data_IF_156508919712
#
_entry.id   IF_156508919712
#
_cell.length_a   1.000
_cell.length_b   1.000
_cell.length_c   1.000
_cell.angle_alpha   90.00
_cell.angle_beta   90.00
_cell.angle_gamma   90.00
#
_symmetry.space_group_name_H-M   'P 1'
#
loop_
_entity.id
_entity.type
_entity.pdbx_description
1 polymer ?
#
# COMPACT_ATOMS: atom_id res chain seq x y z
N UNK A 1 9.92 17.60 -3.89
CA UNK A 1 9.83 15.69 -4.13
C UNK A 1 10.49 14.93 -2.96
N UNK A 2 10.64 14.48 -2.70
CA UNK A 2 11.21 13.62 -1.43
C UNK A 2 12.92 13.14 -2.28
N UNK A 3 13.59 12.68 -1.57
CA UNK A 3 14.77 11.92 -1.66
C UNK A 3 14.79 10.78 -2.29
N UNK A 4 13.42 10.09 -1.90
CA UNK A 4 13.29 8.49 -2.10
C UNK A 4 12.38 8.06 -3.83
N UNK A 5 12.01 9.34 -4.27
CA UNK A 5 11.03 9.49 -5.38
C UNK A 5 11.78 9.57 -6.40
N UNK A 6 13.35 9.90 -6.30
CA UNK A 6 14.72 9.65 -7.45
C UNK A 6 14.60 8.36 -7.40
N UNK A 7 14.72 7.77 -6.54
CA UNK A 7 14.98 5.99 -6.39
C UNK A 7 14.53 5.33 -8.04
N UNK A 8 14.96 4.23 -8.01
CA UNK A 8 14.74 3.25 -9.26
C UNK A 8 14.25 1.99 -8.64
N UNK A 9 13.10 1.22 -8.99
CA UNK A 9 11.73 1.73 -9.97
C UNK A 9 11.11 2.99 -9.47
N UNK A 10 11.06 3.92 -9.94
CA UNK A 10 10.70 5.48 -9.95
C UNK A 10 9.07 4.81 -9.18
N UNK A 11 8.39 4.25 -10.06
CA UNK A 11 6.74 3.87 -9.49
C UNK A 11 6.50 3.42 -8.27
N UNK A 12 7.75 2.60 -7.83
CA UNK A 12 7.56 2.14 -6.44
C UNK A 12 7.73 2.84 -5.54
N UNK A 13 8.84 3.92 -5.58
CA UNK A 13 9.36 4.60 -4.62
C UNK A 13 8.46 5.58 -4.40
N UNK A 14 7.85 6.45 -5.50
CA UNK A 14 6.90 7.62 -5.74
C UNK A 14 5.57 6.96 -5.02
N UNK A 15 5.03 5.82 -5.02
CA UNK A 15 3.91 5.15 -4.61
C UNK A 15 4.32 5.48 -2.97
N UNK A 16 5.69 4.28 -2.53
CA UNK A 16 6.25 4.27 -1.23
C UNK A 16 6.17 5.76 -0.68
N UNK A 17 6.69 6.27 -0.96
CA UNK A 17 6.95 8.00 -0.65
C UNK A 17 5.33 8.85 -0.37
N UNK A 18 4.14 8.80 -0.94
CA UNK A 18 2.83 8.62 -0.76
C UNK A 18 1.96 7.97 0.37
N UNK A 19 2.49 6.65 0.49
CA UNK A 19 2.02 5.79 1.74
C UNK A 19 2.79 6.21 3.25
N UNK A 20 3.88 6.89 2.58
CA UNK A 20 4.22 7.35 4.33
C UNK A 20 3.86 8.98 4.30
N UNK A 21 3.58 9.27 3.58
CA UNK A 21 2.19 10.73 3.85
C UNK A 21 0.68 10.43 4.54
N UNK A 22 0.63 9.14 4.30
CA UNK A 22 -0.97 8.88 5.23
C UNK A 22 -0.69 8.32 6.37
N UNK A 23 -0.88 8.52 7.30
CA UNK A 23 -0.76 7.81 8.85
C UNK A 23 -2.09 6.53 8.65
N UNK A 24 -1.14 5.68 9.14
CA UNK A 24 -1.80 3.77 8.99
C UNK A 24 -1.67 3.13 10.38
N UNK A 25 -1.91 3.30 11.67
CA UNK A 25 -1.54 2.75 12.47
C UNK A 25 -2.27 1.66 12.51
N UNK A 26 -1.90 0.61 12.73
CA UNK A 26 -3.29 -0.90 12.73
C UNK A 26 -4.35 -0.35 13.91
N UNK A 27 -6.03 -1.02 13.31
CA UNK A 27 -6.55 -0.26 13.96
C UNK A 27 -7.57 0.81 13.66
N UNK A 28 -7.03 1.99 12.84
CA UNK A 28 -6.85 3.18 12.75
C UNK A 28 -6.65 3.56 11.27
N UNK A 29 -7.09 2.19 9.90
CA UNK A 29 -6.71 2.67 8.39
C UNK A 29 -7.74 3.22 7.54
N UNK A 30 -8.44 3.77 7.91
CA UNK A 30 -9.64 4.85 7.67
C UNK A 30 -8.74 5.25 6.79
N UNK A 31 -7.61 6.11 7.17
CA UNK A 31 -6.80 7.34 5.88
C UNK A 31 -6.12 6.60 4.71
N UNK A 32 -5.85 5.34 5.20
CA UNK A 32 -5.03 4.17 3.59
C UNK A 32 -6.16 4.00 3.14
N UNK A 33 -6.82 3.51 3.69
CA UNK A 33 -8.51 3.04 2.99
C UNK A 33 -8.74 3.99 2.02
N UNK A 34 -9.23 5.45 2.47
CA UNK A 34 -9.17 6.37 1.55
C UNK A 34 -8.98 7.02 0.09
N UNK A 35 -7.04 6.49 0.70
CA UNK A 35 -6.22 6.83 -0.25
C UNK A 35 -6.51 5.89 -1.47
N UNK A 36 -6.00 4.42 -1.40
CA UNK A 36 -6.58 3.12 -1.87
C UNK A 36 -8.03 3.32 -2.60
N UNK A 37 -8.77 3.71 -2.23
CA UNK A 37 -10.67 3.67 -2.76
C UNK A 37 -10.28 5.07 -3.79
N UNK A 38 -9.36 6.38 -3.55
CA UNK A 38 -9.35 7.31 -4.35
C UNK A 38 -8.64 7.03 -5.60
N UNK A 39 -7.57 6.42 -5.32
CA UNK A 39 -6.41 5.67 -5.89
C UNK A 39 -7.35 4.98 -7.58
N UNK A 40 -8.09 4.18 -6.67
CA UNK A 40 -8.99 3.31 -7.61
C UNK A 40 -9.65 4.35 -8.70
N UNK A 41 -10.57 5.33 -8.06
CA UNK A 41 -11.72 5.71 -8.52
C UNK A 41 -10.92 7.29 -9.82
N UNK A 42 -9.66 7.13 -9.23
CA UNK A 42 -8.65 8.45 -10.34
C UNK A 42 -8.33 7.87 -11.54
N UNK A 43 -8.26 6.57 -11.28
CA UNK A 43 -7.70 5.55 -12.76
C UNK A 43 -9.02 4.46 -13.35
N UNK A 44 -10.01 4.91 -12.87
CA UNK A 44 -11.18 4.12 -13.16
C UNK A 44 -10.76 2.63 -13.03
N UNK A 45 -10.25 2.38 -12.38
CA UNK A 45 -10.50 0.93 -11.87
C UNK A 45 -11.87 0.46 -10.66
N UNK A 46 -12.00 -1.19 -11.15
CA UNK A 46 -12.81 -1.58 -10.31
C UNK A 46 -12.62 -1.78 -8.86
N UNK A 47 -13.31 -1.02 -7.88
CA UNK A 47 -12.32 -2.09 -6.46
C UNK A 47 -13.69 -2.55 -5.51
N UNK A 48 -13.42 -2.84 -4.59
CA UNK A 48 -14.86 -3.33 -3.70
C UNK A 48 -13.49 -3.45 -2.04
N UNK A 49 -14.51 -3.10 -1.50
CA UNK A 49 -14.23 -2.96 0.34
C UNK A 49 -15.21 -3.87 1.07
N UNK A 50 -14.73 -4.61 1.85
CA UNK A 50 -15.44 -5.81 2.69
C UNK A 50 -16.05 -5.23 4.23
N UNK A 51 -16.61 -5.70 4.70
CA UNK A 51 -17.04 -5.51 5.91
C UNK A 51 -16.22 -5.09 7.19
N UNK A 52 -14.83 -5.69 6.92
CA UNK A 52 -13.52 -5.51 8.08
C UNK A 52 -12.85 -4.56 7.77
N UNK A 53 -12.80 -3.99 6.34
CA UNK A 53 -11.78 -3.51 5.87
C UNK A 53 -11.17 -3.06 4.75
N UNK A 54 -11.12 -4.68 4.42
CA UNK A 54 -9.78 -4.93 3.22
C UNK A 54 -10.30 -4.12 2.09
N UNK A 55 -9.22 -3.66 0.99
CA UNK A 55 -9.60 -3.60 0.06
C UNK A 55 -9.36 -4.33 -0.93
N UNK A 56 -10.16 -4.52 -2.32
CA UNK A 56 -9.16 -5.10 -3.75
C UNK A 56 -9.82 -4.58 -4.55
N UNK A 57 -8.57 -4.56 -5.16
CA UNK A 57 -8.28 -3.17 -6.55
C UNK A 57 -8.15 -4.08 -7.75
N UNK A 58 -9.08 -3.87 -8.79
CA UNK A 58 -9.02 -5.02 -9.89
C UNK A 58 -8.40 -4.09 -11.04
N UNK A 59 -7.97 -5.03 -11.67
CA UNK A 59 -7.36 -4.33 -13.36
C UNK A 59 -7.28 -5.28 -14.20
N UNK A 60 -7.91 -4.92 -15.42
CA UNK A 60 -8.58 -5.99 -16.54
C UNK A 60 -6.76 -6.05 -16.92
N UNK A 61 -6.78 -7.61 -17.74
CA UNK A 61 -5.75 -8.02 -18.24
C UNK A 61 -5.02 -6.70 -19.56
N UNK A 62 -4.05 -6.70 -19.85
CA UNK A 62 -3.11 -6.32 -21.02
C UNK A 62 -4.07 -6.89 -22.12
N UNK A 63 -4.34 -5.99 -23.58
CA UNK A 63 -4.64 -6.28 -24.57
C UNK A 63 -3.58 -7.65 -25.36
N UNK A 64 -4.42 -9.20 -25.00
CA UNK A 64 -3.82 -10.35 -25.41
C UNK A 64 -3.64 -11.33 -24.60
N UNK A 65 -3.31 -10.72 -23.31
CA UNK A 65 -3.31 -11.48 -22.15
C UNK A 65 -4.87 -11.79 -21.84
N UNK A 66 -5.60 -11.46 -21.73
CA UNK A 66 -6.88 -11.68 -21.20
C UNK A 66 -7.76 -13.31 -21.03
N UNK A 67 -6.90 -14.70 -21.64
CA UNK A 67 -6.49 -16.23 -20.97
C UNK A 67 -5.88 -16.06 -20.19
N UNK A 68 -4.89 -15.18 -19.95
CA UNK A 68 -3.96 -15.89 -18.45
C UNK A 68 -4.34 -16.25 -17.31
N UNK A 69 -4.25 -16.82 -16.52
CA UNK A 69 -4.90 -17.00 -15.07
C UNK A 69 -4.38 -15.39 -14.55
N UNK A 70 -5.44 -14.88 -13.43
CA UNK A 70 -5.57 -14.19 -12.49
C UNK A 70 -4.60 -14.19 -11.83
N UNK A 71 -3.98 -13.08 -11.33
CA UNK A 71 -2.41 -12.86 -10.17
C UNK A 71 -2.96 -12.39 -8.96
N UNK A 72 -2.93 -12.53 -7.86
CA UNK A 72 -3.28 -11.86 -6.75
C UNK A 72 -2.11 -11.20 -5.99
N UNK A 73 -1.85 -9.99 -5.89
CA UNK A 73 -1.03 -9.25 -5.02
C UNK A 73 -1.24 -9.06 -3.78
N UNK A 74 -1.01 -9.71 -2.58
CA UNK A 74 -1.23 -9.02 -1.67
C UNK A 74 -0.31 -8.31 -0.86
N UNK A 75 -0.88 -7.17 -0.04
CA UNK A 75 -0.23 -6.60 1.00
C UNK A 75 -0.43 -6.41 2.20
N UNK A 76 -0.50 -5.98 3.29
CA UNK A 76 -1.48 -5.40 4.47
C UNK A 76 -1.06 -3.71 4.27
N UNK A 77 -1.94 -3.15 5.25
CA UNK A 77 -2.21 -1.84 4.68
C UNK A 77 -1.65 -1.18 6.09
N UNK A 78 -1.40 -1.72 7.36
CA UNK A 78 -1.19 -1.36 8.50
C UNK A 78 0.38 -1.38 9.09
N UNK A 79 0.46 -0.60 9.67
CA UNK A 79 1.94 -0.55 10.00
C UNK A 79 2.02 -0.72 11.79
N UNK A 80 3.21 -1.18 12.30
CA UNK A 80 3.47 -1.03 13.72
C UNK A 80 4.29 0.35 13.82
N UNK A 81 3.65 1.40 14.62
CA UNK A 81 3.58 2.63 15.20
C UNK A 81 4.69 2.77 16.17
N UNK A 82 6.11 2.69 16.33
CA UNK A 82 7.49 3.00 17.23
C UNK A 82 7.83 4.23 16.98
N UNK A 83 8.67 5.13 18.15
CA UNK A 83 9.11 6.13 18.43
C UNK A 83 10.08 6.44 18.76
N UNK A 84 11.12 7.21 18.88
CA UNK A 84 12.31 7.30 19.64
C UNK A 84 11.55 7.92 21.35
N UNK A 85 11.87 7.83 22.43
CA UNK A 85 11.78 8.65 23.40
C UNK A 85 11.78 10.24 23.63
N UNK A 86 13.01 10.43 22.82
CA UNK A 86 12.82 12.09 22.61
C UNK A 86 12.46 12.82 21.20
N UNK A 87 11.49 11.73 20.02
CA UNK A 87 10.50 12.15 19.48
C UNK A 87 9.28 13.32 19.61
N UNK A 88 9.07 13.69 19.27
CA UNK A 88 7.94 14.22 19.06
C UNK A 88 7.22 13.89 18.22
N UNK A 89 5.99 12.77 18.13
CA UNK A 89 5.62 12.36 16.61
C UNK A 89 4.09 11.67 17.17
N UNK A 90 2.97 12.34 16.36
CA UNK A 90 1.45 11.38 16.29
C UNK A 90 1.47 10.59 15.20
N UNK A 91 1.93 9.21 15.34
CA UNK A 91 1.28 8.28 14.45
C UNK A 91 -0.41 8.92 13.63
N UNK A 92 -1.31 8.83 14.12
CA UNK A 92 -2.45 9.39 13.59
C UNK A 92 -2.44 10.51 12.66
N UNK A 93 -1.68 11.40 12.50
CA UNK A 93 -1.57 13.21 11.77
C UNK A 93 -0.41 12.95 11.56
N UNK A 94 0.92 13.10 11.19
CA UNK A 94 2.10 13.13 10.80
C UNK A 94 2.89 12.40 9.93
N UNK A 95 2.88 12.53 9.05
CA UNK A 95 3.75 11.67 8.17
C UNK A 95 5.02 10.87 8.44
N UNK A 96 5.23 10.32 8.30
CA UNK A 96 6.63 9.30 8.47
C UNK A 96 7.73 10.45 7.62
N UNK A 97 8.86 10.70 8.15
CA UNK A 97 9.64 11.56 7.50
C UNK A 97 10.84 10.56 7.19
N UNK A 98 11.04 10.36 5.90
CA UNK A 98 12.26 9.60 5.28
C UNK A 98 13.01 9.77 4.74
N UNK A 99 14.54 9.42 4.76
CA UNK A 99 16.07 9.87 4.31
C UNK A 99 16.72 8.42 3.69
N UNK A 100 17.53 8.82 2.41
CA UNK A 100 18.24 7.97 2.33
C UNK A 100 19.58 7.98 3.44
N UNK A 101 20.44 6.89 3.77
CA UNK A 101 21.55 7.19 4.84
C UNK A 101 22.23 5.81 4.60
N UNK A 102 23.53 5.71 4.09
CA UNK A 102 24.08 4.92 3.60
C UNK A 102 23.74 3.49 2.72
N UNK A 103 22.79 4.16 1.76
CA UNK A 103 22.38 3.06 0.57
C UNK A 103 20.76 2.92 1.03
N UNK A 104 20.72 3.34 2.31
CA UNK A 104 19.27 2.63 3.02
C UNK A 104 18.27 3.70 2.72
N UNK A 105 17.04 3.30 2.83
CA UNK A 105 15.91 4.23 3.20
C UNK A 105 15.35 4.29 4.63
N UNK A 106 16.01 4.98 5.39
CA UNK A 106 15.31 5.01 6.63
C UNK A 106 14.21 5.90 7.33
N UNK A 107 13.27 6.16 8.31
CA UNK A 107 12.60 7.10 8.79
C UNK A 107 14.11 7.64 9.67
N UNK A 108 12.99 8.38 9.91
CA UNK A 108 13.73 9.95 11.43
C UNK A 108 12.69 9.83 12.63
N UNK A 109 13.59 8.79 13.30
CA UNK A 109 13.31 8.67 14.59
C UNK A 109 11.88 8.25 14.78
N UNK A 110 11.01 7.10 13.56
CA UNK A 110 10.08 6.50 14.32
C UNK A 110 10.85 4.79 13.51
N UNK A 111 9.07 4.12 13.51
CA UNK A 111 9.61 3.21 12.46
C UNK A 111 9.07 3.80 10.87
N UNK A 112 9.16 2.75 9.99
CA UNK A 112 9.36 3.59 8.15
C UNK A 112 8.57 2.77 7.94
N UNK A 113 7.64 1.67 8.01
CA UNK A 113 6.59 0.83 7.75
C UNK A 113 6.64 0.34 6.51
N UNK A 114 7.86 -0.27 6.18
CA UNK A 114 8.24 -0.72 4.84
C UNK A 114 7.46 -1.83 4.47
N UNK A 115 7.28 -2.40 5.82
CA UNK A 115 6.28 -3.45 6.11
C UNK A 115 5.12 -3.46 6.39
N UNK A 116 3.93 -3.81 5.49
CA UNK A 116 4.13 -4.12 3.88
C UNK A 116 4.06 -3.08 3.41
N UNK A 117 4.43 -1.60 3.58
CA UNK A 117 4.29 -0.49 2.67
C UNK A 117 4.89 -0.32 0.97
N UNK A 118 6.47 -1.43 1.42
CA UNK A 118 6.62 -1.31 -0.10
C UNK A 118 5.74 -2.34 -1.16
N UNK A 119 5.70 -3.37 -0.66
CA UNK A 119 4.59 -4.00 -1.37
C UNK A 119 3.39 -3.75 -1.60
N UNK A 120 2.29 -2.65 -0.96
CA UNK A 120 1.46 -2.23 -1.17
C UNK A 120 2.15 -1.15 -2.72
N UNK A 121 3.49 -0.33 -2.71
CA UNK A 121 3.81 0.28 -3.15
C UNK A 121 3.77 -0.46 -4.79
N UNK A 122 4.50 -1.74 -4.71
CA UNK A 122 4.94 -2.31 -5.60
C UNK A 122 3.66 -2.86 -6.45
N UNK A 123 2.41 -3.37 -5.64
CA UNK A 123 0.93 -2.88 -6.13
C UNK A 123 0.23 -1.97 -6.97
N UNK A 124 0.99 -0.77 -6.41
CA UNK A 124 0.09 0.35 -6.87
C UNK A 124 0.80 0.40 -7.89
N UNK A 125 2.23 0.59 -8.62
CA UNK A 125 2.84 0.68 -9.25
C UNK A 125 2.55 -0.15 -11.03
N UNK A 126 2.00 -1.21 -10.12
CA UNK A 126 1.41 -2.48 -11.15
C UNK A 126 0.44 -2.04 -12.29
N UNK A 127 -0.32 -1.53 -11.07
CA UNK A 127 -1.98 -1.01 -11.06
C UNK A 127 -2.07 -0.09 -11.55
N UNK A 128 -1.07 1.38 -11.77
CA UNK A 128 -0.67 2.27 -12.10
C UNK A 128 -0.20 2.54 -13.88
N UNK A 129 0.52 1.03 -13.68
CA UNK A 129 1.51 1.17 -15.17
C UNK A 129 0.47 0.76 -16.77
N UNK A 130 1.21 1.21 -17.60
CA UNK A 130 -0.13 1.02 -18.88
C UNK A 130 1.27 0.42 -19.61
N UNK A 131 2.47 0.15 -19.20
CA UNK A 131 3.38 -0.82 -20.34
C UNK A 131 4.08 -1.91 -19.80
N UNK A 132 3.31 -2.59 -18.37
CA UNK A 132 3.22 -3.98 -17.65
C UNK A 132 2.83 -5.21 -18.62
N UNK A 133 2.74 -5.78 -19.23
CA UNK A 133 2.16 -6.63 -19.79
C UNK A 133 1.63 -7.78 -18.85
N UNK A 134 -0.01 -7.82 -18.52
CA UNK A 134 -0.42 -8.79 -17.14
C UNK A 134 -1.51 -9.74 -17.64
N UNK A 135 -1.64 -10.63 -17.30
CA UNK A 135 -3.21 -10.98 -16.88
C UNK A 135 -4.58 -10.28 -16.04
N UNK A 136 -5.35 -10.53 -15.54
CA UNK A 136 -6.52 -10.20 -14.64
C UNK A 136 -5.42 -10.24 -13.29
N UNK A 137 -5.18 -8.90 -12.97
CA UNK A 137 -4.56 -8.59 -11.35
C UNK A 137 -6.16 -7.83 -10.71
N UNK A 138 -5.92 -8.70 -9.29
CA UNK A 138 -6.43 -8.46 -7.91
C UNK A 138 -5.26 -7.72 -7.15
N UNK A 139 -5.39 -6.97 -6.70
CA UNK A 139 -4.19 -6.51 -5.47
C UNK A 139 -5.23 -6.13 -4.28
N UNK A 140 -5.14 -7.27 -3.05
CA UNK A 140 -5.60 -7.42 -1.84
C UNK A 140 -4.61 -6.52 -0.52
N UNK A 141 -5.81 -5.43 -0.31
CA UNK A 141 -4.52 -4.71 0.78
C UNK A 141 -5.60 -5.21 2.49
N UNK A 142 -4.96 -5.48 2.80
CA UNK A 142 -5.65 -6.29 4.38
C UNK A 142 -5.25 -5.47 5.10
N UNK A 143 -6.49 -5.09 6.60
CA UNK A 143 -6.24 -4.25 7.22
C UNK A 143 -5.58 -4.88 8.66
N UNK A 144 -4.98 -4.41 9.99
CA UNK A 144 -4.71 -4.99 11.06
C UNK A 144 -4.29 -6.79 11.41
N UNK A 145 -2.80 -6.27 10.45
CA UNK A 145 -1.75 -7.82 10.36
C UNK A 145 -1.18 -7.27 11.42
N UNK A 146 -0.38 -6.39 11.43
CA UNK A 146 0.56 -6.18 12.86
C UNK A 146 0.32 -6.80 13.88
N UNK A 147 -1.18 -6.86 14.72
CA UNK A 147 -1.92 -6.94 15.69
C UNK A 147 -2.69 -8.50 15.83
N UNK A 148 -2.67 -9.18 14.83
CA UNK A 148 -3.21 -10.27 14.67
C UNK A 148 -3.91 -10.90 13.44
N UNK A 149 -3.34 -10.78 12.47
CA UNK A 149 -3.78 -10.86 10.99
C UNK A 149 -5.28 -10.64 10.66
N UNK A 150 -6.13 -9.45 11.65
CA UNK A 150 -7.73 -9.48 11.93
C UNK A 150 -7.97 -9.40 10.08
N UNK A 151 -7.35 -8.61 9.32
CA UNK A 151 -8.05 -8.79 8.00
C UNK A 151 -8.04 -9.43 7.37
N UNK A 152 -7.01 -10.61 7.28
CA UNK A 152 -6.74 -11.72 6.71
C UNK A 152 -7.76 -12.85 7.38
N UNK A 153 -8.22 -13.46 8.24
CA UNK A 153 -9.39 -13.63 8.90
C UNK A 153 -10.35 -13.27 8.37
N UNK A 154 -10.69 -11.81 8.57
CA UNK A 154 -12.17 -11.30 8.12
C UNK A 154 -12.42 -10.97 6.87
N UNK A 155 -11.25 -11.79 5.94
CA UNK A 155 -11.93 -11.69 4.64
C UNK A 155 -12.82 -12.46 4.13
N UNK A 156 -13.87 -10.85 3.40
CA UNK A 156 -15.30 -11.52 2.94
C UNK A 156 -15.57 -12.73 2.26
N UNK A 157 -16.36 -13.52 2.07
CA UNK A 157 -16.72 -14.53 0.99
C UNK A 157 -16.72 -13.70 -0.90
N UNK A 158 -16.21 -13.92 -1.28
CA UNK A 158 -16.06 -13.66 -2.94
C UNK A 158 -15.66 -11.99 -2.98
N UNK A 159 -14.91 -11.46 -2.13
CA UNK A 159 -13.70 -10.86 -2.47
C UNK A 159 -12.70 -10.85 -3.65
N UNK A 160 -12.56 -12.25 -3.82
CA UNK A 160 -11.33 -12.69 -4.78
C UNK A 160 -12.15 -13.41 -5.59
#
# INVERSE_FOLDING_TARGET
MSEIESLDPRDVWHFFHEITQVPRPSKREEKIIAYLTDFARSRNLEYRKDSTGNVVIRKAASPGMENRPAVILQSHMDMVCEKNGDVNFNFETDPIRTRIEEGWVKATGTTLGADCGIGMAAALAVLNADDVPHGPLECLFTVDEETGLTGAFGLGEGML
#
